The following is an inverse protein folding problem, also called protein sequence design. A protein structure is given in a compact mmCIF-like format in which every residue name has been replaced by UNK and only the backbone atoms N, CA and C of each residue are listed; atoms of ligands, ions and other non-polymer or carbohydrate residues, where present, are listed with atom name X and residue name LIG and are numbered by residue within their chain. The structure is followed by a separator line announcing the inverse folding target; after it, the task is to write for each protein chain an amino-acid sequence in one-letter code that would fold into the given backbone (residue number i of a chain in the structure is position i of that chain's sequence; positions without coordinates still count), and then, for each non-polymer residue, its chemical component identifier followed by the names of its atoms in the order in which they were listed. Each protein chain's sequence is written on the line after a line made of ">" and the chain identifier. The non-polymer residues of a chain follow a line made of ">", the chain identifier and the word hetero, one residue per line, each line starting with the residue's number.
data_IF_839159309939
#
_entry.id   IF_839159309939
#
_cell.length_a   1.000
_cell.length_b   1.000
_cell.length_c   1.000
_cell.angle_alpha   90.00
_cell.angle_beta   90.00
_cell.angle_gamma   90.00
#
_symmetry.space_group_name_H-M   'P 1'
#
loop_
_entity.id
_entity.type
_entity.pdbx_description
1 polymer ?
#
# COMPACT_ATOMS: atom_id res chain seq x y z
N UNK A 1 13.32 -73.43 41.41
CA UNK A 1 13.33 -72.78 40.16
C UNK A 1 12.26 -71.83 40.46
N UNK A 2 12.60 -70.51 40.93
CA UNK A 2 11.09 -69.62 41.40
C UNK A 2 11.07 -68.48 40.49
N UNK A 3 9.53 -68.70 39.39
CA UNK A 3 9.70 -67.72 38.50
C UNK A 3 9.27 -66.27 39.25
N UNK A 4 9.99 -65.03 38.83
CA UNK A 4 9.72 -63.80 39.35
C UNK A 4 8.63 -63.23 38.18
N UNK A 5 7.73 -62.99 38.38
CA UNK A 5 6.56 -62.28 37.45
C UNK A 5 6.95 -60.73 37.84
N UNK A 6 6.56 -60.06 36.13
CA UNK A 6 7.01 -58.67 36.47
C UNK A 6 5.54 -57.85 36.33
N UNK A 7 5.86 -56.68 37.55
CA UNK A 7 4.79 -55.28 37.51
C UNK A 7 5.69 -54.51 37.07
N UNK A 8 4.65 -53.77 36.07
CA UNK A 8 5.07 -52.57 35.37
C UNK A 8 4.24 -52.22 34.29
N UNK A 9 2.76 -51.85 34.67
CA UNK A 9 1.78 -51.67 33.73
C UNK A 9 0.76 -50.34 34.27
N UNK A 10 1.81 -49.76 35.97
CA UNK A 10 0.51 -48.95 36.35
C UNK A 10 0.62 -47.48 36.16
N UNK A 11 2.47 -46.99 35.90
CA UNK A 11 2.74 -45.48 35.44
C UNK A 11 2.70 -45.13 34.12
N UNK A 12 1.97 -45.80 33.38
CA UNK A 12 2.44 -45.62 31.92
C UNK A 12 1.20 -44.54 31.62
N UNK A 13 -0.15 -45.05 32.31
CA UNK A 13 -1.52 -44.56 32.08
C UNK A 13 -1.50 -43.08 32.37
N UNK A 14 -1.38 -42.55 34.23
CA UNK A 14 -0.81 -41.25 34.30
C UNK A 14 -0.28 -40.79 33.92
N UNK A 15 1.07 -40.92 32.93
CA UNK A 15 2.01 -40.06 32.24
C UNK A 15 1.10 -39.46 31.47
N UNK A 16 0.88 -40.56 30.39
CA UNK A 16 0.14 -40.26 29.23
C UNK A 16 -0.78 -38.91 28.93
N UNK A 17 -1.78 -39.27 30.32
CA UNK A 17 -2.82 -38.16 31.04
C UNK A 17 -2.14 -36.73 30.36
N UNK A 18 -0.83 -37.23 31.81
CA UNK A 18 -0.43 -35.37 32.01
C UNK A 18 0.48 -34.71 30.73
N UNK A 19 0.93 -35.67 29.69
CA UNK A 19 1.38 -35.37 28.54
C UNK A 19 0.02 -34.68 28.05
N UNK A 20 -0.91 -35.19 27.88
CA UNK A 20 -2.13 -34.56 26.89
C UNK A 20 -2.84 -33.42 27.68
N UNK A 21 -2.64 -33.14 29.07
CA UNK A 21 -3.10 -32.21 29.46
C UNK A 21 -1.83 -30.80 29.25
N UNK A 22 -0.83 -31.18 29.19
CA UNK A 22 0.39 -30.34 29.50
C UNK A 22 -0.11 -29.50 27.57
N UNK A 23 0.07 -30.92 26.81
CA UNK A 23 -0.09 -30.37 25.36
C UNK A 23 -1.65 -29.34 24.88
N UNK A 24 -2.30 -29.84 25.51
CA UNK A 24 -3.98 -28.80 25.53
C UNK A 24 -3.28 -27.49 26.09
N UNK A 25 -2.72 -27.62 27.21
CA UNK A 25 -2.42 -26.51 28.08
C UNK A 25 -1.41 -25.48 27.44
N UNK A 26 -0.28 -25.77 26.39
CA UNK A 26 0.01 -25.42 25.47
C UNK A 26 -0.47 -24.82 24.39
N UNK A 27 -1.47 -25.24 23.74
CA UNK A 27 -2.19 -24.89 22.54
C UNK A 27 -2.85 -23.85 22.89
N UNK A 28 -3.71 -24.00 23.98
CA UNK A 28 -4.05 -22.83 24.84
C UNK A 28 -3.42 -21.63 24.99
N UNK A 29 -2.29 -21.51 25.54
CA UNK A 29 -1.50 -20.37 25.79
C UNK A 29 -0.92 -19.90 24.16
N UNK A 30 -0.93 -20.57 23.71
CA UNK A 30 -0.37 -20.31 21.88
C UNK A 30 -1.14 -19.41 21.44
N UNK A 31 -2.90 -19.98 21.49
CA UNK A 31 -3.64 -18.93 21.22
C UNK A 31 -4.25 -17.98 21.49
N UNK A 32 -4.30 -17.98 23.43
CA UNK A 32 -4.39 -16.61 23.84
C UNK A 32 -3.20 -15.44 23.98
N UNK A 33 -1.94 -16.15 23.88
CA UNK A 33 -0.98 -15.60 23.45
C UNK A 33 -0.94 -14.98 22.25
N UNK A 34 -1.99 -13.92 21.48
CA UNK A 34 -1.38 -13.79 20.41
C UNK A 34 0.00 -13.53 20.17
N UNK A 35 0.71 -14.27 19.00
CA UNK A 35 1.92 -13.82 19.24
C UNK A 35 1.90 -12.05 18.26
N UNK A 36 2.39 -11.01 19.65
CA UNK A 36 2.81 -10.02 18.96
C UNK A 36 3.81 -9.89 17.66
N UNK A 37 3.18 -9.89 16.76
CA UNK A 37 4.07 -10.03 15.25
C UNK A 37 5.49 -8.80 15.03
N UNK A 38 6.03 -8.26 16.55
CA UNK A 38 6.89 -7.26 16.25
C UNK A 38 8.39 -8.08 15.65
N UNK A 39 7.71 -9.26 15.29
CA UNK A 39 9.17 -10.09 14.71
C UNK A 39 8.71 -9.98 12.95
N UNK A 40 7.63 -9.26 12.55
CA UNK A 40 7.38 -9.30 11.17
C UNK A 40 7.36 -8.11 10.47
N UNK A 41 7.54 -7.23 11.58
CA UNK A 41 8.24 -5.71 11.14
C UNK A 41 9.47 -5.83 10.72
N UNK A 42 9.63 -6.00 9.49
CA UNK A 42 11.09 -6.15 8.84
C UNK A 42 11.61 -4.05 8.93
N UNK A 43 12.82 -4.13 9.20
CA UNK A 43 13.21 -2.75 9.51
C UNK A 43 12.39 -1.88 8.37
N UNK A 44 12.28 -0.30 8.80
CA UNK A 44 11.74 0.36 8.14
C UNK A 44 12.88 0.58 6.62
N UNK A 45 12.62 -0.20 5.58
CA UNK A 45 12.81 0.20 4.16
C UNK A 45 13.47 1.48 4.29
N UNK A 46 14.50 1.98 4.58
CA UNK A 46 15.64 3.07 4.47
C UNK A 46 15.88 3.26 3.25
N UNK A 47 15.81 4.66 3.19
CA UNK A 47 16.63 5.16 1.45
C UNK A 47 17.25 4.01 0.77
N UNK A 48 18.35 3.02 1.74
CA UNK A 48 19.18 2.65 0.78
C UNK A 48 18.42 0.85 0.02
N UNK A 49 17.56 0.50 0.29
CA UNK A 49 16.46 -0.05 -0.28
C UNK A 49 16.26 0.21 -2.03
N UNK A 50 15.74 1.21 -1.96
CA UNK A 50 15.59 1.98 -3.17
C UNK A 50 16.97 2.54 -3.96
N UNK A 51 18.10 2.40 -3.20
CA UNK A 51 19.47 2.86 -3.68
C UNK A 51 19.97 1.17 -4.17
N UNK A 52 19.72 0.33 -3.33
CA UNK A 52 20.25 -1.08 -3.70
C UNK A 52 19.21 -1.63 -5.02
N UNK A 53 17.64 -1.37 -5.13
CA UNK A 53 17.08 -1.65 -6.41
C UNK A 53 17.74 -1.31 -7.53
N UNK A 54 18.07 0.66 -7.37
CA UNK A 54 18.85 1.02 -8.17
C UNK A 54 20.35 0.70 -8.78
N UNK A 55 20.81 -0.04 -7.76
CA UNK A 55 22.12 -0.54 -8.39
C UNK A 55 22.56 -2.06 -8.65
N UNK A 56 20.94 -2.49 -8.02
CA UNK A 56 20.86 -4.32 -8.81
C UNK A 56 20.50 -3.95 -10.80
N UNK A 57 19.67 -2.78 -10.38
CA UNK A 57 19.06 -3.15 -11.93
C UNK A 57 20.14 -2.14 -12.92
N UNK A 58 21.35 -1.36 -12.52
CA UNK A 58 22.50 -1.33 -13.07
C UNK A 58 23.43 -2.42 -13.53
N UNK A 59 23.28 -3.52 -13.56
CA UNK A 59 24.75 -4.27 -13.57
C UNK A 59 24.05 -5.50 -14.15
N UNK A 60 23.02 -5.51 -15.35
CA UNK A 60 22.48 -6.17 -16.15
C UNK A 60 22.42 -5.75 -17.56
N UNK A 61 23.41 -5.64 -18.36
CA UNK A 61 23.30 -5.75 -19.76
C UNK A 61 22.76 -7.03 -20.68
N UNK A 62 21.14 -7.09 -20.35
CA UNK A 62 20.31 -8.34 -20.90
C UNK A 62 19.73 -7.02 -21.86
N UNK A 63 19.54 -8.03 -22.98
CA UNK A 63 18.12 -7.11 -23.75
C UNK A 63 17.31 -6.92 -23.21
N UNK A 64 16.64 -5.38 -22.97
CA UNK A 64 15.77 -5.19 -22.33
C UNK A 64 14.56 -5.31 -23.20
N UNK A 65 13.83 -6.58 -22.76
CA UNK A 65 12.20 -7.06 -23.39
C UNK A 65 11.55 -5.71 -23.30
N UNK A 66 11.54 -4.82 -24.00
CA UNK A 66 10.54 -3.44 -23.91
C UNK A 66 9.20 -3.54 -22.97
N UNK A 67 9.06 -3.20 -21.47
CA UNK A 67 7.79 -4.07 -20.89
C UNK A 67 6.75 -2.06 -21.11
N UNK A 68 5.94 -2.66 -21.73
CA UNK A 68 4.91 -1.93 -22.32
C UNK A 68 3.17 -1.99 -21.24
N UNK A 69 3.72 -0.29 -20.59
CA UNK A 69 2.00 -0.45 -19.88
C UNK A 69 1.23 0.74 -19.87
N UNK A 70 0.29 0.16 -20.49
CA UNK A 70 -0.76 0.99 -21.04
C UNK A 70 -1.81 1.15 -19.49
N UNK A 71 -1.96 2.85 -19.93
CA UNK A 71 -2.69 3.87 -18.94
C UNK A 71 -4.06 4.20 -19.70
N UNK A 72 -4.79 3.44 -19.20
CA UNK A 72 -6.44 2.72 -19.45
C UNK A 72 -7.39 4.18 -19.28
N UNK A 73 -7.39 4.12 -17.64
CA UNK A 73 -8.26 5.42 -17.10
C UNK A 73 -7.16 6.02 -16.06
N UNK A 74 -7.05 7.16 -16.55
CA UNK A 74 -6.15 8.48 -15.50
C UNK A 74 -6.73 8.61 -14.47
N UNK A 75 -6.11 9.09 -13.51
CA UNK A 75 -6.40 9.31 -11.74
C UNK A 75 -7.01 11.01 -12.18
N UNK A 76 -7.97 11.35 -11.76
CA UNK A 76 -9.07 12.44 -12.07
C UNK A 76 -8.96 13.37 -13.37
N UNK A 77 -8.26 12.44 -14.40
CA UNK A 77 -8.21 13.30 -15.78
C UNK A 77 -6.85 13.89 -15.93
N UNK A 78 -5.97 13.91 -14.66
CA UNK A 78 -5.29 14.23 -14.68
C UNK A 78 -3.90 13.43 -15.46
N UNK A 79 -2.94 13.77 -16.21
CA UNK A 79 -2.08 13.59 -17.06
C UNK A 79 -0.51 13.90 -16.89
N UNK A 80 0.12 12.78 -16.82
CA UNK A 80 1.56 12.75 -16.83
C UNK A 80 2.62 12.41 -17.75
N UNK A 81 3.66 12.78 -18.08
CA UNK A 81 4.54 12.70 -19.00
C UNK A 81 5.31 11.02 -19.09
N UNK A 82 4.65 10.81 -20.05
CA UNK A 82 4.84 8.84 -20.37
C UNK A 82 6.23 8.54 -20.53
N UNK A 83 7.36 9.47 -20.72
CA UNK A 83 9.22 9.30 -20.69
C UNK A 83 9.75 9.18 -19.26
N UNK A 84 8.42 9.28 -18.32
CA UNK A 84 9.56 9.59 -16.66
C UNK A 84 9.87 7.97 -16.06
N UNK A 85 10.06 7.20 -16.75
CA UNK A 85 10.66 6.05 -16.63
C UNK A 85 11.98 6.16 -16.81
N UNK A 86 12.68 6.45 -17.54
CA UNK A 86 13.92 6.53 -18.35
C UNK A 86 14.46 7.97 -17.37
N UNK A 87 13.56 9.06 -17.27
CA UNK A 87 13.96 10.65 -17.12
C UNK A 87 14.13 11.04 -16.17
N UNK A 88 13.04 10.21 -15.01
CA UNK A 88 13.21 10.65 -13.60
C UNK A 88 13.72 9.18 -12.70
N UNK A 89 13.47 8.25 -13.15
CA UNK A 89 14.07 6.68 -12.27
C UNK A 89 14.94 5.72 -12.69
N UNK A 90 15.42 6.80 -14.08
CA UNK A 90 17.12 5.62 -14.82
C UNK A 90 15.76 3.86 -15.02
N UNK A 91 15.23 4.01 -15.30
CA UNK A 91 14.43 2.71 -15.68
C UNK A 91 14.26 2.44 -16.90
N UNK A 92 15.35 1.79 -17.74
CA UNK A 92 15.46 1.19 -19.40
C UNK A 92 14.36 0.03 -19.59
N UNK A 93 13.87 0.23 -20.77
CA UNK A 93 13.17 -0.74 -21.17
C UNK A 93 11.52 -0.65 -20.63
N UNK A 94 11.23 0.38 -20.35
CA UNK A 94 9.80 0.48 -19.92
C UNK A 94 9.26 1.59 -20.85
N UNK A 95 7.93 1.26 -21.69
CA UNK A 95 7.31 2.32 -22.06
C UNK A 95 5.81 2.56 -21.81
N UNK A 96 5.49 3.60 -21.02
CA UNK A 96 3.98 4.10 -20.89
C UNK A 96 2.99 4.29 -21.97
N UNK A 97 2.02 4.18 -22.17
CA UNK A 97 1.24 4.78 -23.70
C UNK A 97 0.07 4.67 -22.69
N UNK A 98 -0.91 5.55 -23.83
CA UNK A 98 -1.97 6.03 -23.80
C UNK A 98 -3.02 5.03 -25.09
N UNK A 99 -1.98 4.80 -25.79
CA UNK A 99 -2.63 4.58 -26.98
C UNK A 99 -3.24 3.04 -27.02
N UNK A 100 -4.44 2.77 -26.83
CA UNK A 100 -5.92 1.86 -26.62
C UNK A 100 -5.81 0.80 -27.69
N UNK A 101 -4.86 1.17 -29.26
CA UNK A 101 -4.60 0.10 -30.21
C UNK A 101 -3.44 -0.45 -29.46
N UNK A 102 -2.81 -0.32 -28.63
CA UNK A 102 -1.41 -1.35 -28.01
C UNK A 102 -1.93 -2.39 -26.95
N UNK A 103 -3.68 -2.25 -26.80
CA UNK A 103 -4.26 -3.17 -25.72
C UNK A 103 -3.38 -4.60 -25.66
N UNK A 104 -3.89 -5.11 -26.55
CA UNK A 104 -3.68 -6.64 -27.03
C UNK A 104 -1.85 -7.02 -26.76
N UNK A 105 -0.78 -5.74 -26.91
CA UNK A 105 0.50 -6.05 -26.45
C UNK A 105 0.94 -5.43 -25.59
N UNK A 106 -0.34 -4.93 -24.72
CA UNK A 106 0.48 -4.41 -23.39
C UNK A 106 0.73 -5.34 -22.26
N UNK A 107 1.81 -5.35 -21.71
CA UNK A 107 1.68 -6.22 -20.45
C UNK A 107 1.02 -5.79 -19.29
N UNK A 108 1.19 -4.87 -19.49
CA UNK A 108 -0.66 -4.27 -17.63
C UNK A 108 -0.61 -3.18 -18.44
N UNK A 109 -2.15 -3.22 -18.19
CA UNK A 109 -3.24 -1.95 -18.17
C UNK A 109 -3.57 -1.86 -16.83
N UNK A 110 -3.00 0.14 -16.54
CA UNK A 110 -3.37 0.81 -15.41
C UNK A 110 -4.92 1.20 -15.60
N UNK A 111 -5.43 1.18 -14.38
CA UNK A 111 -6.98 1.58 -14.29
C UNK A 111 -7.40 2.57 -13.07
N UNK A 112 -7.49 3.72 -13.32
CA UNK A 112 -7.72 4.13 -12.20
C UNK A 112 -8.94 3.89 -11.63
N UNK A 113 -9.88 3.27 -9.74
CA UNK A 113 -10.61 3.09 -9.67
C UNK A 113 -11.69 3.82 -9.39
N UNK A 114 -11.68 5.32 -9.10
CA UNK A 114 -12.47 6.41 -9.16
C UNK A 114 -12.98 6.95 -10.17
N UNK A 115 -11.98 6.50 -10.85
CA UNK A 115 -12.47 7.14 -12.38
C UNK A 115 -13.27 6.04 -13.34
N UNK A 116 -13.59 4.46 -13.17
CA UNK A 116 -14.19 3.73 -13.46
C UNK A 116 -15.63 4.33 -13.39
N UNK A 117 -16.29 4.37 -14.56
CA UNK A 117 -17.78 4.90 -14.94
C UNK A 117 -18.46 3.81 -13.99
N UNK A 118 -19.70 4.00 -13.46
CA UNK A 118 -20.80 3.09 -13.24
C UNK A 118 -21.27 1.86 -14.01
N UNK A 119 -21.30 2.54 -15.37
CA UNK A 119 -21.69 1.49 -16.29
C UNK A 119 -20.69 0.06 -16.89
N UNK A 120 -19.47 0.81 -16.45
CA UNK A 120 -18.04 -0.22 -16.93
C UNK A 120 -17.86 -0.19 -18.04
N UNK A 121 -18.37 1.01 -18.92
CA UNK A 121 -18.69 0.98 -20.33
C UNK A 121 -17.00 1.66 -20.56
N UNK A 122 -16.17 2.45 -19.38
CA UNK A 122 -14.99 2.80 -19.48
C UNK A 122 -14.03 1.89 -19.59
N UNK A 123 -14.24 0.75 -19.10
CA UNK A 123 -13.27 -0.76 -19.19
C UNK A 123 -12.90 -1.40 -20.10
N UNK A 124 -11.81 -2.00 -20.94
CA UNK A 124 -11.42 -2.82 -21.66
C UNK A 124 -12.61 -3.85 -22.19
N UNK A 125 -13.11 -3.69 -23.64
CA UNK A 125 -14.08 -4.72 -23.85
C UNK A 125 -13.56 -6.04 -24.29
N UNK A 126 -12.46 -5.69 -25.17
CA UNK A 126 -11.81 -7.06 -25.47
C UNK A 126 -10.70 -8.05 -24.56
N UNK A 127 -10.94 -9.02 -25.00
CA UNK A 127 -10.70 -10.74 -24.30
C UNK A 127 -9.18 -10.19 -23.94
N UNK A 128 -8.85 -10.31 -22.65
CA UNK A 128 -7.79 -9.78 -22.09
C UNK A 128 -6.67 -10.82 -22.75
N UNK A 129 -5.67 -10.70 -23.08
CA UNK A 129 -4.52 -11.79 -23.45
C UNK A 129 -4.04 -12.39 -22.26
N UNK A 130 -3.71 -13.53 -22.18
CA UNK A 130 -3.21 -14.31 -21.12
C UNK A 130 -1.99 -13.93 -20.40
N UNK A 131 -1.01 -12.97 -21.14
CA UNK A 131 0.10 -12.40 -20.53
C UNK A 131 -0.22 -11.21 -19.49
N UNK A 132 -1.29 -10.54 -20.32
CA UNK A 132 -1.43 -8.98 -19.62
C UNK A 132 -2.09 -9.15 -18.27
N UNK A 133 -1.59 -8.40 -17.24
CA UNK A 133 -1.98 -8.11 -15.75
C UNK A 133 -3.01 -6.81 -15.87
N UNK A 134 -4.05 -6.70 -15.43
CA UNK A 134 -4.93 -5.53 -15.62
C UNK A 134 -3.96 -4.74 -13.56
N UNK A 135 -3.81 -3.81 -13.50
CA UNK A 135 -3.45 -3.09 -12.04
C UNK A 135 -4.58 -2.39 -11.57
N UNK A 136 -4.99 -2.46 -10.78
CA UNK A 136 -6.06 -1.64 -9.79
C UNK A 136 -5.27 -0.86 -8.94
N UNK A 137 -5.60 0.20 -9.45
CA UNK A 137 -4.66 1.84 -8.75
C UNK A 137 -5.95 2.59 -8.55
N UNK A 138 -5.93 2.62 -7.01
CA UNK A 138 -6.44 3.79 -5.85
C UNK A 138 -5.42 4.31 -4.95
N UNK A 139 -5.10 5.60 -4.98
CA UNK A 139 -5.09 6.17 -3.92
C UNK A 139 -5.90 6.65 -2.83
N UNK A 140 -7.18 6.68 -2.75
CA UNK A 140 -8.10 6.99 -2.06
C UNK A 140 -8.42 5.95 -0.84
N UNK A 141 -9.49 7.29 -0.13
CA UNK A 141 -9.58 6.24 1.39
C UNK A 141 -10.85 5.10 1.10
N UNK A 142 -11.05 4.11 1.71
CA UNK A 142 -11.97 2.98 1.58
C UNK A 142 -13.41 3.67 2.01
N UNK A 143 -13.33 4.69 2.80
CA UNK A 143 -14.36 5.99 2.81
C UNK A 143 -15.32 6.75 1.63
N UNK A 144 -13.86 6.70 1.16
CA UNK A 144 -14.22 7.80 -0.41
C UNK A 144 -13.73 6.70 -1.49
N UNK A 145 -14.02 5.39 -1.84
CA UNK A 145 -13.86 4.75 -2.57
C UNK A 145 -15.17 3.91 -2.32
N UNK A 146 -16.18 3.99 -2.73
CA UNK A 146 -17.42 2.94 -3.14
C UNK A 146 -16.90 2.09 -3.81
N UNK A 147 -17.49 0.82 -3.45
CA UNK A 147 -17.57 -0.81 -4.41
C UNK A 147 -18.15 -0.50 -5.36
N UNK A 148 -17.83 -0.66 -6.51
CA UNK A 148 -18.67 -0.38 -8.06
C UNK A 148 -18.12 -2.13 -8.29
N UNK A 149 -20.15 -2.16 -8.62
CA UNK A 149 -20.16 -4.50 -8.58
C UNK A 149 -19.71 -4.16 -10.38
N UNK A 150 -19.67 -5.49 -10.51
CA UNK A 150 -19.17 -6.06 -12.01
C UNK A 150 -17.51 -6.13 -12.25
N UNK A 151 -16.88 -5.66 -11.35
CA UNK A 151 -15.08 -5.38 -11.21
C UNK A 151 -15.03 -6.26 -10.00
N UNK A 152 -15.37 -7.13 -9.52
CA UNK A 152 -15.09 -8.33 -8.84
C UNK A 152 -14.13 -9.27 -9.43
N UNK A 153 -13.14 -9.38 -8.93
CA UNK A 153 -11.67 -10.38 -9.90
C UNK A 153 -11.12 -9.78 -11.15
N UNK A 154 -11.58 -8.86 -11.72
CA UNK A 154 -10.75 -8.48 -12.79
C UNK A 154 -9.67 -7.87 -12.61
N UNK A 155 -9.36 -8.23 -11.46
CA UNK A 155 -7.22 -7.02 -11.17
C UNK A 155 -7.06 -8.28 -10.84
N UNK A 156 -5.44 -7.47 -11.48
CA UNK A 156 -4.39 -9.04 -11.26
C UNK A 156 -2.94 -8.20 -9.67
N UNK A 157 -2.52 -7.20 -10.03
CA UNK A 157 -2.23 -6.24 -8.79
C UNK A 157 -2.89 -5.22 -8.40
N UNK A 158 -2.24 -4.73 -7.34
CA UNK A 158 -3.08 -3.99 -6.37
C UNK A 158 -1.71 -2.26 -6.52
N UNK A 159 -1.77 -1.65 -7.31
CA UNK A 159 -1.33 -0.34 -6.36
C UNK A 159 -1.91 0.71 -5.81
N UNK A 160 -1.56 0.39 -4.21
CA UNK A 160 -2.26 1.88 -3.58
C UNK A 160 -0.90 2.11 -2.48
N UNK A 161 -1.39 3.29 -1.74
CA UNK A 161 -0.93 3.83 -0.27
C UNK A 161 -0.42 2.54 0.73
N UNK A 162 -0.94 1.50 0.48
CA UNK A 162 -0.96 0.63 1.93
C UNK A 162 0.03 -0.56 1.55
N UNK A 163 0.72 -0.66 2.39
CA UNK A 163 2.56 -1.25 2.74
C UNK A 163 2.05 -2.55 1.57
N UNK A 164 0.73 -3.38 2.41
CA UNK A 164 0.87 -4.61 2.06
C UNK A 164 0.23 -4.99 0.41
N UNK A 165 0.14 -4.27 -0.62
CA UNK A 165 -0.71 -3.71 -1.69
C UNK A 165 0.90 -4.41 -2.66
N UNK A 166 0.58 -5.08 -3.85
CA UNK A 166 1.72 -5.87 -4.62
C UNK A 166 2.78 -4.43 -5.51
N UNK A 167 2.19 -3.30 -5.71
CA UNK A 167 3.07 -2.23 -6.02
C UNK A 167 2.26 -1.19 -4.65
N UNK A 168 3.24 -0.58 -3.69
CA UNK A 168 3.21 0.21 -3.17
C UNK A 168 3.51 1.66 -3.90
N UNK A 169 2.75 2.46 -3.61
CA UNK A 169 3.06 4.11 -3.98
C UNK A 169 2.53 5.01 -2.85
N UNK A 170 3.85 5.26 -2.08
CA UNK A 170 2.86 6.24 -0.77
C UNK A 170 2.49 7.33 -1.41
N UNK A 171 1.99 8.39 -0.76
CA UNK A 171 1.22 10.00 -1.36
C UNK A 171 2.38 10.59 -1.37
N UNK A 172 3.37 10.40 -0.73
CA UNK A 172 4.69 11.37 -0.85
C UNK A 172 6.29 10.58 -0.49
N UNK A 173 7.20 10.90 -0.56
CA UNK A 173 8.42 10.83 0.63
C UNK A 173 9.34 12.28 0.32
N UNK A 174 10.18 11.58 1.58
CA UNK A 174 10.81 13.14 1.88
C UNK A 174 12.01 12.85 1.31
N UNK A 175 12.70 13.91 0.47
CA UNK A 175 14.16 13.74 -0.13
C UNK A 175 15.30 14.45 0.57
N UNK A 176 16.14 14.15 0.75
CA UNK A 176 17.27 15.17 0.89
C UNK A 176 17.41 16.29 -0.40
N UNK A 177 17.74 17.37 -0.12
CA UNK A 177 18.04 18.05 -1.11
C UNK A 177 19.59 18.37 -0.91
N UNK A 178 20.15 17.81 -2.74
CA UNK A 178 21.81 18.71 -2.34
C UNK A 178 22.06 19.97 -2.21
N UNK A 179 21.08 20.43 -2.87
CA UNK A 179 21.29 21.98 -2.92
C UNK A 179 20.88 22.67 -1.33
N UNK A 180 22.36 23.70 -0.88
CA UNK A 180 21.60 24.50 0.59
C UNK A 180 20.87 25.31 -0.10
N UNK A 181 19.74 25.15 0.45
CA UNK A 181 18.49 25.90 1.18
C UNK A 181 18.74 26.50 1.94
N UNK A 182 18.97 28.17 1.49
CA UNK A 182 18.96 29.43 2.34
C UNK A 182 17.41 30.06 2.42
N UNK A 183 17.01 29.13 3.36
CA UNK A 183 15.33 29.47 3.75
C UNK A 183 15.92 30.12 5.65
N UNK A 184 15.35 31.40 5.52
CA UNK A 184 15.64 32.31 6.87
C UNK A 184 14.31 31.81 7.23
N UNK A 185 14.22 30.82 8.27
CA UNK A 185 13.01 30.91 9.24
C UNK A 185 12.31 31.91 10.02
N UNK A 186 11.66 32.51 9.43
CA UNK A 186 10.83 33.41 10.13
C UNK A 186 10.03 33.63 10.87
N UNK A 187 10.13 34.51 12.15
CA UNK A 187 9.90 34.50 13.21
C UNK A 187 8.27 33.97 13.39
N UNK A 188 8.14 32.83 14.46
CA UNK A 188 7.11 32.23 14.68
C UNK A 188 6.22 33.14 15.70
N UNK A 189 5.25 33.69 14.52
CA UNK A 189 3.91 34.81 15.39
C UNK A 189 2.63 33.57 15.75
N UNK A 190 2.66 32.56 15.70
CA UNK A 190 1.44 31.48 15.55
C UNK A 190 1.56 30.20 15.94
N UNK A 191 0.93 30.31 16.96
CA UNK A 191 1.11 28.65 17.64
C UNK A 191 0.48 27.76 16.91
N UNK A 192 -0.54 27.76 16.03
CA UNK A 192 -0.57 26.62 15.58
C UNK A 192 -1.43 27.12 14.18
N UNK A 193 -1.58 26.46 12.98
CA UNK A 193 -1.96 26.59 11.64
C UNK A 193 -2.93 25.09 11.12
N UNK A 194 -4.10 25.76 11.15
CA UNK A 194 -4.91 24.20 10.49
C UNK A 194 -5.43 24.75 9.21
N UNK A 195 -4.71 23.82 8.01
CA UNK A 195 -5.22 23.88 6.77
C UNK A 195 -5.86 23.31 6.32
N UNK A 196 -7.06 23.59 5.88
CA UNK A 196 -8.31 22.16 5.31
C UNK A 196 -9.60 22.81 3.95
N UNK A 197 -9.12 22.22 3.04
CA UNK A 197 -10.48 22.45 2.08
C UNK A 197 -11.78 21.80 1.86
N UNK A 198 -11.70 20.31 2.52
CA UNK A 198 -12.70 19.41 2.52
C UNK A 198 -13.40 19.54 3.98
N UNK A 199 -14.29 20.29 4.38
CA UNK A 199 -14.68 20.24 5.53
C UNK A 199 -15.95 19.12 5.55
N UNK A 200 -16.31 18.79 6.73
CA UNK A 200 -17.40 17.62 7.16
C UNK A 200 -17.24 17.37 8.24
N UNK A 201 -18.65 18.07 9.56
CA UNK A 201 -18.80 17.18 10.99
C UNK A 201 -18.19 16.08 11.00
N UNK A 202 -18.50 14.87 10.59
CA UNK A 202 -18.51 13.62 10.76
C UNK A 202 -17.28 13.44 10.40
N UNK A 203 -16.06 14.20 10.17
CA UNK A 203 -14.70 13.78 10.07
C UNK A 203 -13.91 13.75 11.47
N UNK A 204 -13.20 12.79 11.49
CA UNK A 204 -12.31 12.54 13.02
C UNK A 204 -12.05 13.95 13.10
N UNK A 205 -11.42 14.77 12.39
CA UNK A 205 -10.47 15.53 11.75
C UNK A 205 -10.74 16.86 12.41
N UNK A 206 -12.18 16.99 11.65
CA UNK A 206 -13.53 18.48 12.39
C UNK A 206 -13.56 18.11 13.79
N UNK A 207 -14.34 16.85 14.64
CA UNK A 207 -14.58 16.79 15.80
C UNK A 207 -13.17 16.96 16.37
N UNK A 208 -11.77 16.67 16.36
CA UNK A 208 -10.53 17.16 17.21
C UNK A 208 -10.51 18.63 16.89
N UNK A 209 -10.58 19.21 15.92
CA UNK A 209 -10.61 20.73 15.70
C UNK A 209 -11.46 21.54 16.73
N UNK A 210 -13.07 21.20 16.80
CA UNK A 210 -13.53 21.30 17.77
C UNK A 210 -13.33 21.69 19.11
N UNK A 211 -12.60 20.56 19.38
CA UNK A 211 -12.52 20.34 20.70
C UNK A 211 -10.98 20.85 20.71
N UNK A 212 -10.16 21.34 20.35
CA UNK A 212 -9.09 21.96 20.61
C UNK A 212 -8.80 23.26 20.61
N UNK A 213 -9.65 23.89 19.45
CA UNK A 213 -10.11 25.46 19.35
C UNK A 213 -10.60 25.85 20.60
N UNK A 214 -11.01 25.17 21.37
CA UNK A 214 -11.45 25.31 23.13
C UNK A 214 -10.48 26.17 23.71
N UNK A 215 -9.43 25.52 23.60
CA UNK A 215 -8.49 25.59 24.42
C UNK A 215 -6.94 26.47 23.86
N UNK A 216 -6.84 26.56 23.00
CA UNK A 216 -5.82 26.90 22.06
C UNK A 216 -5.98 27.93 20.63
N UNK A 217 -5.83 29.06 20.51
CA UNK A 217 -6.25 29.49 19.39
C UNK A 217 -5.44 29.18 17.79
N UNK A 218 -6.31 28.78 17.50
CA UNK A 218 -6.18 27.96 15.75
C UNK A 218 -6.47 28.97 14.66
N UNK A 219 -5.11 29.51 13.67
CA UNK A 219 -5.14 30.43 12.42
C UNK A 219 -5.47 29.27 11.33
N UNK A 220 -7.05 28.84 10.81
CA UNK A 220 -7.50 28.39 9.78
C UNK A 220 -7.57 29.13 8.44
N UNK A 221 -6.71 27.77 7.57
CA UNK A 221 -6.57 28.26 6.07
C UNK A 221 -7.12 27.40 4.92
N UNK A 222 -7.48 27.69 3.73
CA UNK A 222 -8.56 26.33 2.86
C UNK A 222 -9.30 26.80 2.55
N UNK A 223 -10.42 26.35 1.99
CA UNK A 223 -11.82 26.55 0.96
C UNK A 223 -12.68 26.47 2.21
N UNK A 224 -12.41 25.55 3.51
CA UNK A 224 -13.16 24.95 4.34
C UNK A 224 -13.68 26.48 5.42
N UNK A 225 -12.91 27.38 5.42
CA UNK A 225 -12.40 28.61 6.29
C UNK A 225 -13.34 29.73 5.06
N UNK A 226 -12.88 29.82 3.98
CA UNK A 226 -13.21 31.05 3.10
C UNK A 226 -11.71 31.73 2.91
N UNK A 227 -10.36 31.20 3.89
CA UNK A 227 -9.50 31.73 3.42
C UNK A 227 -8.69 31.23 2.41
N UNK A 228 -8.04 32.27 1.37
CA UNK A 228 -7.05 31.58 0.22
C UNK A 228 -5.60 31.99 0.57
#
# INVERSE_FOLDING_TARGET
>A
KKIMTSTSKGILRPFLIVCIILACFMACLLIYIKPTNSWVFSPIESASSVLKMKNFFSTKTDYFNETTILVWVWPFGQTFDLTSCQAMFNIQGCHLTTDRSLYNKSHAVLIHHRDISWDLTNLPQQARPPFQKWIWMNLESPTHTPQKSGIEHLFNLTLTYRRDSDIQVPYGFLTVSTNPFVFEVPSKEKLVCWVVSNWNPEHARVKYYNELSKSIEIHTYGQAFGEY
#
